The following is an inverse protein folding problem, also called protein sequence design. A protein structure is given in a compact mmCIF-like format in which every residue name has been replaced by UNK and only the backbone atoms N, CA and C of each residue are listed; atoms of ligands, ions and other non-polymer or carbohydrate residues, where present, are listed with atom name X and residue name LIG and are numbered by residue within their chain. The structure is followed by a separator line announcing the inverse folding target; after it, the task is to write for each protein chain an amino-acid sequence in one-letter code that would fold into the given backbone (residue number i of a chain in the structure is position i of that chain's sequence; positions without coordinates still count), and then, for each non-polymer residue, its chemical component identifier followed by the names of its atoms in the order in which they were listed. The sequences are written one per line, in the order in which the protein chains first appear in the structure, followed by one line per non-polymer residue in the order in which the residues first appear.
data_IF_014828119028
#
_entry.id   IF_014828119028
#
_cell.length_a   1.000
_cell.length_b   1.000
_cell.length_c   1.000
_cell.angle_alpha   90.00
_cell.angle_beta   90.00
_cell.angle_gamma   90.00
#
_symmetry.space_group_name_H-M   'P 1'
#
loop_
_entity.id
_entity.type
_entity.pdbx_description
1 polymer ?
#
# COMPACT_ATOMS: atom_id res chain seq x y z
N UNK A 1 -27.60 3.20 25.79
CA UNK A 1 -27.24 1.05 25.88
C UNK A 1 -26.96 1.13 24.43
N UNK A 2 -25.90 0.81 23.77
CA UNK A 2 -25.42 0.72 22.61
C UNK A 2 -25.91 -0.86 22.06
N UNK A 3 -26.50 -1.18 20.82
CA UNK A 3 -27.42 -2.47 20.75
C UNK A 3 -26.31 -3.28 20.74
N UNK A 4 -26.46 -4.75 21.82
CA UNK A 4 -25.62 -5.61 21.78
C UNK A 4 -25.06 -5.83 19.99
N UNK A 5 -24.16 -6.27 19.47
CA UNK A 5 -24.11 -6.30 18.27
C UNK A 5 -24.31 -7.47 17.77
N UNK A 6 -24.95 -7.74 16.90
CA UNK A 6 -25.64 -8.43 16.07
C UNK A 6 -24.55 -9.84 15.91
N UNK A 7 -24.87 -10.96 16.64
CA UNK A 7 -24.02 -12.03 16.18
C UNK A 7 -23.77 -12.42 14.78
N UNK A 8 -22.56 -12.52 14.32
CA UNK A 8 -22.65 -12.53 12.75
C UNK A 8 -22.89 -14.40 12.47
N UNK A 9 -23.57 -14.67 11.06
CA UNK A 9 -24.19 -15.89 10.47
C UNK A 9 -22.86 -16.05 10.20
N UNK A 10 -22.89 -17.68 9.64
CA UNK A 10 -22.13 -18.49 8.96
C UNK A 10 -21.79 -17.74 7.71
N UNK A 11 -22.87 -17.56 6.90
CA UNK A 11 -22.94 -16.93 5.88
C UNK A 11 -22.03 -15.42 5.82
N UNK A 12 -22.22 -14.68 7.33
CA UNK A 12 -21.55 -13.54 6.92
C UNK A 12 -19.75 -13.40 7.27
N UNK A 13 -19.30 -15.34 8.06
CA UNK A 13 -18.21 -15.33 8.03
C UNK A 13 -17.52 -15.44 7.06
N UNK A 14 -18.15 -16.48 6.41
CA UNK A 14 -18.06 -17.46 5.25
C UNK A 14 -17.61 -16.35 3.72
N UNK A 15 -18.49 -14.57 3.77
CA UNK A 15 -18.49 -13.87 2.82
C UNK A 15 -17.67 -13.56 2.45
N UNK A 16 -17.35 -13.95 1.09
CA UNK A 16 -16.25 -13.15 0.31
C UNK A 16 -16.17 -12.12 0.47
N UNK A 17 -14.54 -11.61 0.63
CA UNK A 17 -14.43 -9.94 0.24
C UNK A 17 -14.27 -9.59 -0.87
N UNK A 18 -14.90 -8.23 -1.13
CA UNK A 18 -14.72 -7.72 -2.70
C UNK A 18 -13.40 -8.38 -3.26
N UNK A 19 -12.13 -7.89 -2.87
CA UNK A 19 -11.25 -8.15 -3.40
C UNK A 19 -10.81 -9.75 -3.77
N UNK A 20 -11.37 -11.08 -3.27
CA UNK A 20 -11.31 -12.18 -3.61
C UNK A 20 -12.14 -12.76 -5.27
N UNK A 21 -13.00 -11.24 -5.64
CA UNK A 21 -14.03 -11.41 -6.99
C UNK A 21 -12.59 -10.65 -7.76
N UNK A 22 -11.77 -10.10 -7.71
CA UNK A 22 -11.04 -9.30 -8.72
C UNK A 22 -10.69 -10.35 -9.84
N UNK A 23 -11.32 -9.99 -11.09
CA UNK A 23 -10.73 -10.84 -12.07
C UNK A 23 -9.78 -11.24 -12.70
N UNK A 24 -8.72 -9.91 -12.48
CA UNK A 24 -7.25 -10.02 -12.64
C UNK A 24 -6.31 -10.49 -11.62
N UNK A 25 -6.05 -11.63 -11.61
CA UNK A 25 -5.21 -12.85 -10.83
C UNK A 25 -3.81 -12.47 -9.85
N UNK A 26 -2.88 -11.27 -11.16
CA UNK A 26 -2.40 -10.96 -10.76
C UNK A 26 -2.55 -9.26 -9.22
N UNK A 27 -3.50 -8.82 -9.49
CA UNK A 27 -3.85 -8.04 -9.22
C UNK A 27 -4.48 -8.30 -7.79
N UNK A 28 -5.01 -9.33 -7.63
CA UNK A 28 -5.85 -10.23 -6.46
C UNK A 28 -4.79 -10.98 -5.34
N UNK A 29 -3.41 -11.40 -6.64
CA UNK A 29 -2.52 -11.59 -5.65
C UNK A 29 -1.65 -10.68 -4.66
N UNK A 30 -1.79 -9.45 -5.33
CA UNK A 30 -0.80 -8.47 -5.15
C UNK A 30 -1.36 -7.89 -3.80
N UNK A 31 -2.89 -7.60 -3.92
CA UNK A 31 -3.17 -7.21 -3.04
C UNK A 31 -3.33 -8.45 -1.83
N UNK A 32 -3.56 -9.49 -1.91
CA UNK A 32 -3.52 -10.31 -0.68
C UNK A 32 -2.27 -10.50 -0.09
N UNK A 33 -1.21 -10.23 -1.05
CA UNK A 33 0.02 -10.33 -0.29
C UNK A 33 0.41 -8.92 0.50
N UNK A 34 -0.54 -7.63 0.13
CA UNK A 34 -0.38 -6.40 0.79
C UNK A 34 -1.04 -6.78 2.15
N UNK A 35 -2.43 -7.71 2.17
CA UNK A 35 -3.24 -7.73 3.49
C UNK A 35 -2.75 -8.80 4.20
N UNK A 36 -1.88 -9.70 3.33
CA UNK A 36 -0.93 -10.68 4.45
C UNK A 36 0.30 -10.13 4.89
N UNK A 37 1.17 -8.69 4.83
CA UNK A 37 2.22 -8.25 5.00
C UNK A 37 3.23 -8.94 4.63
N UNK A 38 3.37 -9.03 3.29
CA UNK A 38 4.18 -9.48 2.10
C UNK A 38 4.73 -8.56 1.54
N UNK A 39 4.69 -7.72 1.50
CA UNK A 39 5.04 -6.94 0.20
C UNK A 39 6.27 -7.19 -0.68
N UNK A 40 6.50 -6.70 -1.71
CA UNK A 40 7.54 -6.85 -2.16
C UNK A 40 9.01 -5.56 -1.98
N UNK A 41 8.26 -4.44 -0.59
CA UNK A 41 9.47 -3.72 -0.21
C UNK A 41 10.46 -3.60 0.91
N UNK A 42 11.12 -3.13 1.03
CA UNK A 42 12.20 -3.14 1.88
C UNK A 42 12.09 -3.54 3.40
N UNK A 43 11.02 -3.30 4.11
CA UNK A 43 10.81 -3.56 5.10
C UNK A 43 10.54 -5.27 5.58
N UNK A 44 10.02 -5.89 4.23
CA UNK A 44 9.84 -7.37 4.43
C UNK A 44 11.42 -7.81 3.90
N UNK A 45 11.37 -7.54 2.41
CA UNK A 45 12.68 -8.10 1.79
C UNK A 45 14.12 -8.00 2.32
N UNK A 46 14.40 -7.20 2.88
CA UNK A 46 15.37 -7.08 3.84
C UNK A 46 15.67 -7.46 5.22
N UNK A 47 14.47 -7.44 5.80
CA UNK A 47 13.80 -8.46 7.43
C UNK A 47 14.39 -9.84 7.58
N UNK A 48 14.41 -10.66 5.95
CA UNK A 48 14.66 -11.78 6.01
C UNK A 48 16.12 -12.07 6.19
N UNK A 49 17.31 -10.81 5.70
CA UNK A 49 18.48 -10.79 5.41
C UNK A 49 19.05 -10.08 7.00
N UNK A 50 18.24 -9.70 7.76
CA UNK A 50 18.34 -9.31 9.40
C UNK A 50 18.84 -8.59 9.47
N UNK A 51 19.04 -7.04 8.45
CA UNK A 51 19.05 -5.99 8.26
C UNK A 51 17.89 -4.95 9.01
N UNK A 52 18.94 -4.12 10.05
CA UNK A 52 18.03 -3.13 11.16
C UNK A 52 16.88 -2.51 10.41
N UNK A 53 15.66 -2.30 11.14
CA UNK A 53 15.04 -1.72 10.68
C UNK A 53 14.65 0.04 9.84
N UNK A 54 15.57 0.32 10.82
CA UNK A 54 16.38 2.03 10.01
C UNK A 54 17.07 2.06 8.97
N UNK A 55 17.66 1.07 8.63
CA UNK A 55 18.54 0.91 7.37
C UNK A 55 17.68 0.55 5.96
N UNK A 56 16.51 0.28 6.38
CA UNK A 56 15.59 -0.58 5.37
C UNK A 56 15.29 0.59 4.82
N UNK A 57 15.85 1.55 4.46
CA UNK A 57 15.27 3.06 3.92
C UNK A 57 14.62 3.17 2.58
N UNK A 58 13.67 3.91 2.02
CA UNK A 58 13.31 3.90 0.70
C UNK A 58 14.39 3.74 -0.60
N UNK A 59 14.07 2.80 -1.10
CA UNK A 59 14.97 2.61 -2.69
C UNK A 59 14.45 3.71 -3.65
N UNK A 60 13.43 4.34 -3.66
CA UNK A 60 13.60 5.54 -4.54
C UNK A 60 14.29 7.05 -3.78
N UNK A 61 13.46 7.48 -2.92
CA UNK A 61 13.72 8.76 -2.35
C UNK A 61 14.99 8.64 -1.37
N UNK A 62 15.45 7.74 -1.26
CA UNK A 62 16.63 7.10 -0.35
C UNK A 62 16.74 8.53 0.89
N UNK A 63 16.07 8.66 1.57
CA UNK A 63 15.90 9.57 2.42
C UNK A 63 15.88 9.10 4.07
N UNK A 64 17.11 9.10 4.73
CA UNK A 64 16.66 9.05 6.15
C UNK A 64 15.52 9.17 7.30
N UNK A 65 15.34 8.20 7.60
CA UNK A 65 13.63 7.99 8.43
C UNK A 65 12.85 8.00 7.14
N UNK A 66 12.80 7.52 5.97
CA UNK A 66 11.76 7.19 5.20
C UNK A 66 12.27 5.47 4.68
N UNK A 67 11.91 4.88 6.25
CA UNK A 67 11.63 3.58 5.73
C UNK A 67 10.62 3.25 4.43
N UNK A 68 10.57 2.08 4.13
CA UNK A 68 10.68 1.42 2.77
C UNK A 68 9.22 0.98 3.32
N UNK A 69 8.62 1.40 3.99
CA UNK A 69 7.14 0.62 4.23
C UNK A 69 5.80 0.52 3.54
N UNK A 70 5.11 -0.35 3.98
CA UNK A 70 3.35 -0.08 3.39
C UNK A 70 3.02 1.46 2.76
N UNK A 71 3.28 2.22 4.04
CA UNK A 71 2.88 3.06 4.33
C UNK A 71 2.97 4.07 3.74
N UNK A 72 4.74 4.58 3.27
CA UNK A 72 5.21 5.17 2.87
C UNK A 72 5.33 5.04 1.11
N UNK A 73 5.30 3.84 0.35
CA UNK A 73 5.17 3.55 -0.69
C UNK A 73 3.81 3.74 -1.24
N UNK A 74 2.52 3.53 -0.21
CA UNK A 74 1.39 3.86 -1.04
C UNK A 74 1.25 5.10 -1.19
N UNK A 75 1.74 6.27 0.17
CA UNK A 75 0.73 7.19 0.57
C UNK A 75 1.48 8.21 0.59
N UNK A 76 3.02 8.20 0.35
CA UNK A 76 3.39 9.80 0.79
C UNK A 76 5.27 9.78 -0.19
N UNK A 77 5.73 8.63 -0.49
CA UNK A 77 6.80 8.26 -1.14
C UNK A 77 6.83 9.58 -2.27
N UNK A 78 7.69 10.57 -2.46
CA UNK A 78 8.13 11.59 -3.55
C UNK A 78 8.24 10.77 -4.73
N UNK A 79 8.74 9.83 -4.92
CA UNK A 79 9.18 9.33 -6.47
C UNK A 79 7.73 9.20 -7.60
N UNK A 80 8.48 9.95 -8.24
CA UNK A 80 7.48 10.68 -9.57
C UNK A 80 6.39 9.56 -9.98
N UNK A 81 7.24 8.10 -10.13
CA UNK A 81 5.80 7.42 -10.37
C UNK A 81 5.50 6.61 -9.59
N UNK A 82 5.15 6.70 -8.48
CA UNK A 82 4.51 6.71 -7.38
C UNK A 82 3.40 7.39 -7.02
N UNK A 83 4.40 8.71 -7.39
CA UNK A 83 3.43 9.77 -7.34
C UNK A 83 2.26 9.79 -8.62
N UNK A 84 2.70 9.22 -9.58
CA UNK A 84 1.59 9.60 -10.82
C UNK A 84 0.63 8.17 -10.87
N UNK A 85 1.18 7.30 -9.87
CA UNK A 85 0.78 5.81 -9.71
C UNK A 85 -1.21 6.63 -8.54
N UNK A 86 -0.35 6.84 -7.36
CA UNK A 86 -1.16 8.19 -6.78
C UNK A 86 -2.38 8.49 -7.21
N UNK A 87 -1.39 9.19 -8.25
CA UNK A 87 -2.78 10.30 -8.57
C UNK A 87 -4.09 10.03 -10.00
N UNK A 88 -3.08 9.16 -10.43
CA UNK A 88 -4.06 8.07 -11.08
C UNK A 88 -5.10 7.39 -10.66
N UNK A 89 -4.99 6.68 -9.85
CA UNK A 89 -5.79 5.58 -8.95
C UNK A 89 -6.54 7.02 -7.90
N UNK A 90 -6.75 7.87 -7.69
CA UNK A 90 -7.63 9.19 -7.26
C UNK A 90 -8.25 9.59 -8.25
N UNK A 91 -7.99 9.97 -8.96
CA UNK A 91 -8.65 10.93 -10.53
C UNK A 91 -9.65 9.27 -10.74
N UNK A 92 -9.26 8.28 -11.20
CA UNK A 92 -10.50 6.69 -11.53
C UNK A 92 -11.31 7.03 -10.73
N UNK A 93 -11.06 6.87 -9.16
CA UNK A 93 -11.98 6.72 -8.02
C UNK A 93 -13.17 7.77 -8.04
N UNK A 94 -12.45 9.29 -8.25
CA UNK A 94 -13.42 10.34 -8.27
C UNK A 94 -14.12 10.59 -9.40
N UNK A 95 -13.76 9.83 -10.89
CA UNK A 95 -14.60 9.49 -11.86
C UNK A 95 -15.32 8.91 -11.60
N UNK A 96 -15.43 7.80 -10.64
CA UNK A 96 -16.69 6.40 -10.64
C UNK A 96 -17.47 6.66 -9.32
N UNK A 97 -16.37 7.85 -8.14
CA UNK A 97 -17.69 7.96 -7.46
C UNK A 97 -17.44 9.24 -7.15
N UNK A 98 -17.54 10.58 -7.31
CA UNK A 98 -17.36 12.08 -7.24
C UNK A 98 -17.15 12.42 -5.20
N UNK A 99 -18.52 11.15 -4.99
CA UNK A 99 -18.29 11.64 -3.24
C UNK A 99 -17.53 11.07 -2.46
N UNK A 100 -16.56 10.54 -3.34
CA UNK A 100 -15.46 9.80 -2.48
C UNK A 100 -14.01 11.24 -2.19
N UNK A 101 -14.76 11.70 -2.77
CA UNK A 101 -13.90 13.13 -2.56
C UNK A 101 -14.06 13.90 -0.76
N UNK A 102 -15.11 13.72 -0.03
CA UNK A 102 -15.84 13.96 1.07
C UNK A 102 -14.97 13.10 1.80
N UNK A 103 -15.45 11.77 1.72
CA UNK A 103 -14.97 10.60 2.80
C UNK A 103 -13.61 10.79 3.18
N UNK A 104 -12.71 11.07 1.93
CA UNK A 104 -11.03 11.76 1.89
C UNK A 104 -10.34 12.12 2.91
N UNK A 105 -11.18 13.21 3.41
CA UNK A 105 -10.87 14.31 3.76
C UNK A 105 -10.62 14.12 5.15
N UNK A 106 -11.82 13.00 5.70
CA UNK A 106 -12.15 12.49 6.97
C UNK A 106 -11.73 11.48 7.44
N UNK A 107 -11.18 10.69 6.44
CA UNK A 107 -10.26 9.35 7.25
C UNK A 107 -8.90 9.04 6.78
N UNK A 108 -8.12 8.39 7.42
CA UNK A 108 -6.65 7.71 6.65
C UNK A 108 -6.68 7.10 5.83
N UNK A 109 -5.29 7.50 4.85
CA UNK A 109 -5.14 6.83 3.22
C UNK A 109 -5.37 5.34 3.57
N UNK A 110 -5.20 4.63 4.88
CA UNK A 110 -5.17 2.92 4.85
C UNK A 110 -6.77 2.76 4.83
N UNK A 111 -7.48 3.76 5.85
CA UNK A 111 -9.10 3.70 5.75
C UNK A 111 -9.71 3.59 4.17
N UNK A 112 -8.94 4.88 4.22
CA UNK A 112 -9.88 4.85 2.41
C UNK A 112 -9.26 3.82 1.48
N UNK A 113 -8.15 3.38 1.53
CA UNK A 113 -7.63 1.77 0.52
C UNK A 113 -8.39 1.11 0.73
N UNK A 114 -8.76 0.61 2.11
CA UNK A 114 -9.80 -0.62 2.95
C UNK A 114 -11.40 -0.34 2.71
N UNK A 115 -11.59 0.68 2.22
CA UNK A 115 -13.20 1.21 2.05
C UNK A 115 -13.03 0.91 0.32
N UNK A 116 -12.15 1.51 -0.30
CA UNK A 116 -12.27 0.95 -2.47
C UNK A 116 -11.85 -0.15 -2.35
N UNK A 117 -10.95 -1.00 -1.24
CA UNK A 117 -11.10 -2.60 -1.81
C UNK A 117 -12.16 -3.88 -1.21
N UNK A 118 -13.06 -3.22 -0.50
CA UNK A 118 -14.39 -3.20 -0.14
C UNK A 118 -15.81 -3.26 -0.61
N UNK A 119 -15.18 -1.82 -1.46
CA UNK A 119 -16.35 -1.50 -2.61
C UNK A 119 -16.66 -2.25 -3.83
N UNK A 120 -17.38 -2.71 -4.45
CA UNK A 120 -18.14 -3.73 -5.41
C UNK A 120 -17.23 -3.23 -6.83
N UNK A 121 -17.84 -2.00 -7.00
CA UNK A 121 -16.75 -1.10 -8.27
C UNK A 121 -15.72 -0.62 -7.94
N UNK A 122 -15.14 -0.33 -6.92
CA UNK A 122 -14.44 0.24 -6.76
C UNK A 122 -12.83 -0.50 -6.64
N UNK A 123 -13.08 -1.30 -6.30
CA UNK A 123 -12.11 -2.85 -5.65
C UNK A 123 -11.19 -2.76 -7.28
N UNK A 124 -11.52 -2.80 -8.32
CA UNK A 124 -10.49 -2.99 -9.64
C UNK A 124 -9.63 -1.88 -9.44
N UNK A 125 -10.01 -0.79 -9.73
CA UNK A 125 -9.72 0.42 -9.32
C UNK A 125 -8.40 0.39 -8.62
N UNK A 126 -8.56 0.09 -7.14
CA UNK A 126 -7.53 -0.36 -5.74
C UNK A 126 -6.83 -0.98 -6.07
N UNK A 127 -7.16 -2.32 -6.43
CA UNK A 127 -6.49 -3.12 -6.89
C UNK A 127 -4.97 -3.08 -7.97
N UNK A 128 -5.89 -2.23 -9.09
CA UNK A 128 -4.63 -1.74 -9.81
C UNK A 128 -3.93 -1.03 -9.30
N UNK A 129 -4.01 -0.29 -8.51
CA UNK A 129 -3.43 1.02 -8.12
C UNK A 129 -2.25 -0.05 -7.05
N UNK A 130 -2.26 -0.38 -6.41
CA UNK A 130 -1.77 -1.68 -5.76
C UNK A 130 -1.00 -2.87 -6.39
N UNK A 131 -1.11 -3.16 -7.47
CA UNK A 131 -0.54 -3.80 -8.11
C UNK A 131 0.67 -3.30 -9.16
N UNK A 132 -0.09 -1.57 -9.19
CA UNK A 132 1.17 -0.82 -10.26
C UNK A 132 2.32 -0.72 -9.08
N UNK A 133 2.57 -0.25 -8.15
CA UNK A 133 3.11 0.40 -6.98
C UNK A 133 3.99 -0.98 -7.06
N UNK A 134 3.61 -1.98 -6.62
CA UNK A 134 4.28 -3.68 -6.43
C UNK A 134 5.07 -3.61 -7.65
N UNK A 135 4.50 -3.63 -8.59
CA UNK A 135 5.25 -3.45 -10.18
C UNK A 135 6.71 -2.78 -9.80
N UNK A 136 6.57 -1.06 -9.72
CA UNK A 136 7.05 -0.34 -9.74
C UNK A 136 8.52 -0.36 -8.79
N UNK A 137 8.03 -1.33 -7.82
CA UNK A 137 9.22 -1.61 -6.79
C UNK A 137 9.26 -2.64 -6.91
N UNK A 138 9.13 -3.68 -7.64
CA UNK A 138 9.68 -4.93 -8.41
C UNK A 138 10.88 -4.86 -9.38
N UNK A 139 10.74 -3.64 -9.71
CA UNK A 139 11.65 -3.04 -11.26
C UNK A 139 12.38 -2.61 -10.98
N UNK A 140 12.59 -2.02 -9.35
CA UNK A 140 14.09 -1.40 -9.22
C UNK A 140 14.27 -2.45 -7.68
N UNK A 141 15.74 -2.73 -7.60
CA UNK A 141 16.13 -3.19 -6.44
C UNK A 141 16.17 -2.40 -5.21
N UNK A 142 16.10 -3.02 -4.16
CA UNK A 142 15.77 -2.26 -2.78
C UNK A 142 17.72 -1.83 -2.52
N UNK A 143 17.29 -0.32 -2.19
CA UNK A 143 18.47 0.26 -1.59
C UNK A 143 19.71 -0.13 -0.43
N UNK A 144 20.53 -0.78 -0.37
CA UNK A 144 21.48 -1.80 0.12
C UNK A 144 22.37 -0.33 0.90
N UNK A 145 22.75 -0.15 2.43
CA UNK A 145 23.09 0.22 3.00
C UNK A 145 24.46 -1.25 3.84
N UNK A 146 25.39 -0.59 3.13
CA UNK A 146 26.81 -1.82 3.97
C UNK A 146 27.22 -1.45 4.85
N UNK A 147 27.73 0.41 4.86
CA UNK A 147 28.58 0.26 6.32
C UNK A 147 28.06 2.02 6.52
N UNK A 148 28.42 2.06 7.69
CA UNK A 148 28.65 3.25 8.67
C UNK A 148 28.75 4.38 8.23
N UNK A 149 29.56 4.33 7.02
CA UNK A 149 29.80 5.44 5.93
C UNK A 149 28.65 5.90 5.18
N UNK A 150 28.32 4.45 4.34
CA UNK A 150 27.21 5.11 3.89
C UNK A 150 25.74 5.35 4.08
N UNK A 151 25.44 4.68 6.01
CA UNK A 151 24.52 5.16 6.53
C UNK A 151 24.67 6.44 6.87
N UNK A 152 26.17 7.15 7.67
CA UNK A 152 26.10 8.43 7.46
C UNK A 152 25.86 9.68 6.31
N UNK A 153 26.09 8.71 5.20
CA UNK A 153 25.96 9.84 3.94
C UNK A 153 24.60 9.95 3.09
N UNK A 154 23.95 9.32 4.17
CA UNK A 154 22.22 9.37 3.71
C UNK A 154 21.28 10.75 3.98
N UNK A 155 20.73 11.57 3.40
CA UNK A 155 20.57 12.52 3.79
C UNK A 155 18.96 12.77 4.45
N UNK A 156 18.97 13.45 5.48
CA UNK A 156 17.65 13.28 6.26
C UNK A 156 16.24 13.90 5.21
N UNK A 157 15.12 13.33 5.90
CA UNK A 157 13.97 13.71 4.46
C UNK A 157 13.51 14.80 5.37
N UNK A 158 12.93 15.59 4.43
CA UNK A 158 12.92 16.70 4.71
C UNK A 158 11.37 16.66 5.10
#
# INVERSE_FOLDING_TARGET
MPAIARRPTLDDLFKLRPYTAIARISHRRNVARLLAGVPPYAIETMRRHHVPREWRICRFCQARGAVEDESHILFSCPDPALVAARELYFVDILAERPSALHIRRRVSDWAFLAMTLMDEHLVTTAAAFVHSTFEICKATPPYEILTDEDWAGVPEAV
#
